data_IF_156871689009
#
_entry.id   IF_156871689009
#
_cell.length_a   1.000
_cell.length_b   1.000
_cell.length_c   1.000
_cell.angle_alpha   90.00
_cell.angle_beta   90.00
_cell.angle_gamma   90.00
#
_symmetry.space_group_name_H-M   'P 1'
#
loop_
_entity.id
_entity.type
_entity.pdbx_description
1 polymer ?
#
# COMPACT_ATOMS: atom_id res chain seq x y z
N UNK A 1 8.06 -5.26 14.81
CA UNK A 1 6.69 -4.91 14.64
C UNK A 1 6.57 -6.39 14.61
N UNK A 2 4.94 -7.30 14.99
CA UNK A 2 5.02 -8.56 14.56
C UNK A 2 4.33 -8.46 13.44
N UNK A 3 4.59 -9.06 12.65
CA UNK A 3 4.17 -9.77 11.51
C UNK A 3 2.20 -9.89 11.95
N UNK A 4 1.14 -9.54 11.48
CA UNK A 4 -0.20 -9.84 12.39
C UNK A 4 -0.74 -11.10 11.34
N UNK A 5 -1.01 -11.89 11.76
CA UNK A 5 -1.82 -13.28 11.04
C UNK A 5 -2.60 -12.76 9.80
N UNK A 6 -3.40 -11.77 9.70
CA UNK A 6 -4.07 -10.84 8.69
C UNK A 6 -3.20 -10.35 7.53
N UNK A 7 -1.81 -9.91 8.17
CA UNK A 7 -1.03 -9.34 7.51
C UNK A 7 -0.34 -10.16 6.48
N UNK A 8 -0.01 -11.85 7.10
CA UNK A 8 0.78 -12.90 6.28
C UNK A 8 -0.60 -13.11 5.31
N UNK A 9 -1.98 -13.39 5.54
CA UNK A 9 -3.03 -14.13 4.54
C UNK A 9 -3.42 -13.22 3.20
N UNK A 10 -2.78 -11.75 3.49
CA UNK A 10 -3.28 -10.77 2.55
C UNK A 10 -1.73 -10.33 1.65
N UNK A 11 -0.69 -10.69 2.23
CA UNK A 11 0.19 -10.71 1.67
C UNK A 11 0.66 -12.00 0.69
N UNK A 12 0.24 -13.18 1.28
CA UNK A 12 0.64 -14.11 0.70
C UNK A 12 -0.62 -14.23 -0.78
N UNK A 13 -1.77 -13.77 -0.55
CA UNK A 13 -2.14 -13.62 -1.42
C UNK A 13 -2.42 -12.71 -2.79
N UNK A 14 -1.39 -11.86 -2.46
CA UNK A 14 -0.44 -10.59 -3.28
C UNK A 14 -0.13 -11.17 -4.04
N UNK A 15 0.41 -12.01 -3.48
CA UNK A 15 2.15 -12.51 -3.86
C UNK A 15 1.64 -14.12 -4.87
N UNK A 16 0.48 -14.64 -4.78
CA UNK A 16 0.31 -15.60 -5.17
C UNK A 16 -0.49 -15.32 -6.43
N UNK A 17 -1.15 -14.03 -6.33
CA UNK A 17 -1.99 -13.56 -8.01
C UNK A 17 -1.28 -12.83 -8.29
N UNK A 18 -0.47 -11.81 -8.01
CA UNK A 18 0.94 -11.72 -8.83
C UNK A 18 1.67 -12.16 -9.67
N UNK A 19 2.73 -13.32 -9.03
CA UNK A 19 2.49 -15.05 -9.66
C UNK A 19 2.19 -15.27 -11.38
N UNK A 20 0.81 -15.49 -10.70
CA UNK A 20 -0.04 -16.27 -11.61
C UNK A 20 0.11 -15.20 -12.68
N UNK A 21 -0.01 -14.15 -11.93
CA UNK A 21 -0.33 -12.98 -13.56
C UNK A 21 1.31 -12.47 -14.27
N UNK A 22 2.25 -12.87 -13.88
CA UNK A 22 3.89 -12.72 -14.19
C UNK A 22 4.00 -11.22 -13.80
N UNK A 23 3.66 -10.43 -12.98
CA UNK A 23 3.83 -9.18 -12.55
C UNK A 23 4.77 -9.11 -11.05
N UNK A 24 5.05 -9.93 -10.85
CA UNK A 24 5.68 -10.02 -9.34
C UNK A 24 6.77 -9.14 -8.96
N UNK A 25 7.46 -8.81 -9.96
CA UNK A 25 9.01 -7.56 -10.14
C UNK A 25 7.84 -6.23 -10.09
N UNK A 26 6.87 -6.14 -10.72
CA UNK A 26 6.55 -4.93 -10.21
C UNK A 26 5.47 -4.54 -9.43
N UNK A 27 4.47 -5.85 -9.13
CA UNK A 27 4.15 -5.45 -7.52
C UNK A 27 4.91 -5.52 -6.72
N UNK A 28 6.49 -5.90 -6.71
CA UNK A 28 7.33 -5.88 -5.46
C UNK A 28 7.62 -4.28 -5.83
N UNK A 29 8.05 -3.30 -6.90
CA UNK A 29 8.56 -2.22 -7.08
C UNK A 29 7.40 -1.31 -6.61
N UNK A 30 5.77 -1.72 -6.80
CA UNK A 30 4.90 -0.73 -6.38
C UNK A 30 4.76 -0.40 -5.13
N UNK A 31 4.96 -1.56 -4.22
CA UNK A 31 5.03 -2.11 -3.22
C UNK A 31 6.03 -1.39 -2.19
N UNK A 32 7.20 -0.90 -2.51
CA UNK A 32 8.58 -0.73 -1.84
C UNK A 32 8.60 0.88 -2.70
N UNK A 33 7.69 1.34 -3.15
CA UNK A 33 7.44 2.96 -3.77
C UNK A 33 6.23 3.06 -2.74
N UNK A 34 5.49 2.76 -2.41
CA UNK A 34 4.60 3.17 -1.43
C UNK A 34 5.30 3.31 0.19
N UNK A 35 6.11 2.32 0.67
CA UNK A 35 6.67 1.68 1.66
C UNK A 35 8.01 3.29 2.37
N UNK A 36 8.77 3.48 0.87
CA UNK A 36 9.41 5.02 0.69
C UNK A 36 8.36 6.18 0.95
N UNK A 37 7.55 5.89 0.62
CA UNK A 37 6.46 7.53 0.42
C UNK A 37 6.00 7.49 2.37
N UNK A 38 5.56 5.77 2.56
CA UNK A 38 5.23 6.19 3.82
C UNK A 38 6.45 6.60 5.27
N UNK A 39 7.62 5.59 4.58
CA UNK A 39 8.74 6.57 5.34
C UNK A 39 9.00 7.77 5.78
N UNK A 40 9.11 8.23 4.36
CA UNK A 40 9.20 9.95 4.27
C UNK A 40 8.87 10.76 4.54
N UNK A 41 7.41 10.57 4.76
CA UNK A 41 6.45 11.12 6.04
C UNK A 41 5.66 10.69 6.65
N UNK A 42 6.02 11.57 8.09
CA UNK A 42 5.35 11.49 9.29
C UNK A 42 3.64 11.87 9.04
N UNK A 43 3.74 13.09 8.82
CA UNK A 43 2.23 13.42 8.60
C UNK A 43 1.77 12.41 7.07
N UNK A 44 1.96 11.40 6.35
CA UNK A 44 1.10 10.98 5.82
C UNK A 44 0.94 9.27 6.56
N UNK A 45 2.06 9.01 7.46
CA UNK A 45 1.68 7.94 8.51
C UNK A 45 0.67 7.92 9.34
N UNK A 46 0.71 9.51 10.22
CA UNK A 46 -0.73 9.87 10.94
C UNK A 46 -2.12 10.04 10.04
N UNK A 47 -2.00 10.82 9.20
CA UNK A 47 -3.36 10.80 8.31
C UNK A 47 -4.15 9.18 7.88
N UNK A 48 -2.84 8.05 7.47
CA UNK A 48 -3.15 6.80 7.08
C UNK A 48 -3.97 6.49 8.48
N UNK A 49 -3.22 6.72 9.65
CA UNK A 49 -3.96 6.26 10.96
C UNK A 49 -4.81 6.98 11.68
N UNK A 50 -5.08 8.13 11.22
CA UNK A 50 -6.25 8.85 11.92
C UNK A 50 -7.92 8.52 11.76
N UNK A 51 -8.39 7.55 12.55
CA UNK A 51 -9.92 6.82 12.71
C UNK A 51 -11.09 8.18 12.59
N UNK A 52 -10.68 9.02 12.67
CA UNK A 52 -11.42 10.63 12.01
C UNK A 52 -11.37 10.72 10.58
N UNK A 53 -10.63 10.58 10.50
CA UNK A 53 -10.75 10.91 8.56
C UNK A 53 -11.65 9.37 7.73
N UNK A 54 -12.67 10.12 7.10
CA UNK A 54 -13.67 8.85 6.51
C UNK A 54 -12.43 8.55 5.42
N UNK A 55 -13.44 6.89 5.26
CA UNK A 55 -12.30 5.94 3.93
C UNK A 55 -12.70 7.02 2.79
N UNK A 56 -13.43 7.13 2.54
CA UNK A 56 -13.77 7.96 1.06
C UNK A 56 -12.67 9.22 1.00
N UNK A 57 -12.44 10.14 2.16
CA UNK A 57 -11.39 10.88 2.07
C UNK A 57 -10.09 10.26 2.02
N UNK A 58 -9.47 9.47 2.89
CA UNK A 58 -8.30 8.94 2.83
C UNK A 58 -8.24 8.25 1.37
N UNK A 59 -8.99 7.35 0.81
CA UNK A 59 -8.74 7.22 -0.68
C UNK A 59 -8.64 7.86 -1.79
N UNK A 60 -9.43 9.03 -1.81
CA UNK A 60 -9.30 10.28 -3.00
C UNK A 60 -7.46 11.20 -1.91
N UNK A 61 -7.18 10.82 -1.14
CA UNK A 61 -5.92 11.02 -1.01
C UNK A 61 -4.87 10.37 -1.61
N UNK A 62 -4.93 9.51 -1.56
CA UNK A 62 -3.97 7.87 -1.16
C UNK A 62 -4.14 8.18 -2.93
N UNK A 63 -5.24 8.27 -3.98
CA UNK A 63 -5.27 7.80 -4.75
C UNK A 63 -4.49 9.24 -5.82
N UNK A 64 -4.73 10.19 -5.35
CA UNK A 64 -3.62 11.14 -5.65
C UNK A 64 -2.43 11.46 -5.83
N UNK A 65 -1.76 11.12 -4.16
CA UNK A 65 -0.38 10.40 -4.13
C UNK A 65 -0.03 10.11 -4.62
N UNK A 66 -0.71 8.48 -5.25
CA UNK A 66 0.00 7.48 -5.74
C UNK A 66 -0.53 7.70 -7.31
N UNK A 67 -0.89 8.06 -7.92
CA UNK A 67 -1.24 8.24 -9.19
C UNK A 67 0.25 8.34 -10.25
N UNK A 68 -0.02 8.00 -10.76
CA UNK A 68 1.39 7.73 -11.90
C UNK A 68 2.77 7.36 -10.80
N UNK A 69 2.61 6.83 -9.82
CA UNK A 69 3.92 6.30 -9.42
C UNK A 69 3.63 4.62 -8.87
N UNK A 70 1.92 4.19 -9.42
CA UNK A 70 1.74 2.39 -9.26
C UNK A 70 0.89 2.37 -10.32
N UNK A 71 1.02 1.28 -10.98
CA UNK A 71 0.12 1.28 -12.02
C UNK A 71 -1.41 0.85 -11.87
N UNK A 72 -2.14 1.42 -12.58
CA UNK A 72 -3.69 0.70 -12.17
C UNK A 72 -4.27 -0.52 -12.76
#
# INVERSE_FOLDING_TARGET
MSQSAVSIRYTSALIDAAQESGVLDRVEADVQALLALLHASEDLRGFVADPMMGSEQKRAVLNKLLAGKIED
#
